data_IF_873175575448
#
_entry.id   IF_873175575448
#
_cell.length_a   1.000
_cell.length_b   1.000
_cell.length_c   1.000
_cell.angle_alpha   90.00
_cell.angle_beta   90.00
_cell.angle_gamma   90.00
#
_symmetry.space_group_name_H-M   'P 1'
#
loop_
_entity.id
_entity.type
_entity.pdbx_description
1 polymer ?
#
# COMPACT_ATOMS: atom_id res chain seq x y z
N UNK A 1 -7.67 5.18 -5.42
CA UNK A 1 -7.80 6.86 -5.53
C UNK A 1 -8.69 6.60 -6.27
N UNK A 2 -10.19 6.98 -5.97
CA UNK A 2 -11.04 6.90 -7.25
C UNK A 2 -12.21 8.15 -6.43
N UNK A 3 -12.04 8.57 -5.36
CA UNK A 3 -12.72 9.94 -5.38
C UNK A 3 -12.29 10.78 -5.13
N UNK A 4 -10.78 10.91 -5.65
CA UNK A 4 -10.43 12.70 -5.56
C UNK A 4 -9.91 12.92 -7.25
N UNK A 5 -10.85 12.44 -8.32
CA UNK A 5 -10.39 12.22 -9.69
C UNK A 5 -9.80 13.51 -10.39
N UNK A 6 -10.03 14.59 -9.77
CA UNK A 6 -9.71 16.09 -9.93
C UNK A 6 -8.77 16.73 -9.39
N UNK A 7 -7.95 16.00 -8.21
CA UNK A 7 -7.25 16.71 -7.00
C UNK A 7 -5.62 16.45 -6.81
N UNK A 8 -4.88 17.38 -7.15
CA UNK A 8 -3.51 16.89 -6.83
C UNK A 8 -2.90 15.63 -6.35
N UNK A 9 -2.22 15.11 -7.00
CA UNK A 9 -1.43 14.28 -6.42
C UNK A 9 -1.20 13.96 -4.93
N UNK A 10 -0.40 15.30 -4.63
CA UNK A 10 -0.47 15.09 -2.81
C UNK A 10 -1.55 15.31 -2.28
N UNK A 11 -2.61 15.56 -2.47
CA UNK A 11 -3.91 15.61 -1.65
C UNK A 11 -4.92 14.42 -1.84
N UNK A 12 -4.03 13.60 -2.61
CA UNK A 12 -4.59 12.10 -2.78
C UNK A 12 -4.11 11.25 -2.10
N UNK A 13 -2.69 11.31 -2.00
CA UNK A 13 -1.87 10.80 -1.60
C UNK A 13 -1.86 10.78 0.25
N UNK A 14 -2.24 12.35 0.44
CA UNK A 14 -2.38 12.55 2.42
C UNK A 14 -3.64 11.95 2.44
N UNK A 15 -4.94 12.30 1.53
CA UNK A 15 -6.17 11.34 1.96
C UNK A 15 -5.41 9.58 2.12
N UNK A 16 -4.73 9.04 1.26
CA UNK A 16 -4.86 7.65 1.35
C UNK A 16 -3.96 7.22 2.55
N UNK A 17 -3.21 8.36 2.99
CA UNK A 17 -2.24 8.39 4.15
C UNK A 17 -2.81 7.86 5.53
N UNK A 18 -4.19 9.05 5.63
CA UNK A 18 -4.51 9.15 6.69
C UNK A 18 -5.55 8.49 6.88
N UNK A 19 -5.84 7.34 6.13
CA UNK A 19 -6.84 6.09 5.80
C UNK A 19 -5.77 5.14 6.66
N UNK A 20 -4.42 4.95 6.32
CA UNK A 20 -3.34 3.59 6.57
C UNK A 20 -2.91 3.98 8.12
N UNK A 21 -2.81 5.03 8.41
CA UNK A 21 -2.48 6.04 9.68
C UNK A 21 -3.47 5.86 10.82
N UNK A 22 -3.90 4.52 11.72
CA UNK A 22 -4.77 4.41 12.18
C UNK A 22 -4.64 4.88 13.05
N UNK A 23 -3.46 5.42 14.09
CA UNK A 23 -3.12 5.90 15.28
C UNK A 23 -2.71 7.70 15.41
N UNK A 24 -3.03 7.92 13.90
CA UNK A 24 -2.59 9.05 13.45
C UNK A 24 -1.40 9.78 13.83
N UNK A 25 0.04 9.06 14.13
CA UNK A 25 0.84 9.30 14.76
C UNK A 25 2.04 10.25 13.66
N UNK A 26 1.13 9.61 12.27
CA UNK A 26 2.16 10.83 11.28
C UNK A 26 3.38 9.71 10.58
N UNK A 27 3.42 8.25 11.19
CA UNK A 27 3.75 7.12 10.09
C UNK A 27 3.24 6.51 9.98
N UNK A 28 3.51 5.38 9.09
CA UNK A 28 3.08 3.82 8.64
C UNK A 28 3.98 2.82 9.44
N UNK A 29 3.35 2.05 10.34
CA UNK A 29 4.36 0.77 11.07
C UNK A 29 3.79 -0.12 10.32
N UNK A 30 4.72 -0.67 9.77
CA UNK A 30 4.57 -2.42 9.35
C UNK A 30 3.62 -3.12 9.96
N UNK A 31 2.56 -3.04 11.19
CA UNK A 31 1.90 -3.81 11.62
C UNK A 31 0.29 -3.41 11.35
N UNK A 32 0.32 -1.40 10.78
CA UNK A 32 -0.53 -1.19 10.29
C UNK A 32 -0.79 -1.26 9.01
N UNK A 33 0.53 -1.55 8.22
CA UNK A 33 0.38 -1.71 6.55
C UNK A 33 -0.26 -3.19 6.22
N UNK A 34 0.06 -3.93 7.64
CA UNK A 34 -0.03 -4.98 7.20
C UNK A 34 -1.65 -5.31 7.13
N UNK A 35 -2.52 -4.90 8.00
CA UNK A 35 -3.63 -4.57 8.13
C UNK A 35 -4.58 -3.67 7.11
N UNK A 36 -4.21 -3.04 6.60
CA UNK A 36 -4.92 -2.57 5.50
C UNK A 36 -4.76 -3.18 3.93
N UNK A 37 -3.57 -3.98 3.99
CA UNK A 37 -3.60 -4.83 2.95
C UNK A 37 -3.85 -6.31 2.96
N UNK A 38 -4.27 -6.51 4.21
CA UNK A 38 -5.46 -7.82 4.12
C UNK A 38 -6.72 -7.13 4.10
N UNK A 39 -6.62 -6.24 4.91
CA UNK A 39 -8.37 -5.62 4.36
C UNK A 39 -8.64 -5.82 3.23
N UNK A 40 -7.74 -4.89 2.45
CA UNK A 40 -7.83 -5.15 0.79
C UNK A 40 -7.97 -6.51 0.07
N UNK A 41 -7.16 -7.46 0.39
CA UNK A 41 -6.95 -8.67 -0.10
C UNK A 41 -8.59 -9.04 0.34
N UNK A 42 -8.64 -9.12 1.46
CA UNK A 42 -10.18 -9.69 1.82
C UNK A 42 -11.24 -8.85 0.80
N UNK A 43 -11.35 -8.33 0.60
CA UNK A 43 -12.26 -7.18 -0.32
C UNK A 43 -12.14 -7.68 -1.50
N UNK A 44 -10.73 -7.45 -1.93
CA UNK A 44 -10.67 -8.00 -3.77
C UNK A 44 -10.87 -9.61 -4.08
N UNK A 45 -10.65 -10.42 -2.95
CA UNK A 45 -11.37 -11.89 -2.62
C UNK A 45 -12.79 -11.96 -2.99
N UNK A 46 -13.12 -11.43 -2.22
CA UNK A 46 -14.96 -11.42 -2.29
C UNK A 46 -15.23 -11.05 -3.19
N UNK A 47 -14.70 -9.74 -3.67
CA UNK A 47 -15.27 -8.79 -5.20
C UNK A 47 -15.06 -9.47 -6.22
N UNK A 48 -13.69 -10.23 -6.39
CA UNK A 48 -13.43 -10.83 -7.79
C UNK A 48 -13.19 -12.43 -7.82
N UNK A 49 -13.91 -13.15 -8.50
CA UNK A 49 -13.77 -14.32 -8.97
C UNK A 49 -12.15 -14.51 -9.01
N UNK A 50 -11.63 -13.80 -9.72
CA UNK A 50 -10.35 -14.19 -10.45
C UNK A 50 -9.15 -14.57 -9.25
N UNK A 51 -9.44 -13.38 -8.26
CA UNK A 51 -8.35 -13.27 -7.34
C UNK A 51 -8.60 -14.34 -6.23
N UNK A 52 -9.95 -14.65 -5.56
CA UNK A 52 -10.35 -16.02 -4.84
C UNK A 52 -9.68 -17.03 -5.62
N UNK A 53 -9.92 -17.44 -6.88
CA UNK A 53 -9.24 -18.42 -7.60
C UNK A 53 -7.70 -18.63 -7.44
N UNK A 54 -7.36 -17.17 -7.44
CA UNK A 54 -5.46 -17.21 -7.73
C UNK A 54 -4.85 -17.47 -6.28
N UNK A 55 -6.14 -17.12 -5.62
CA UNK A 55 -5.48 -17.55 -3.69
C UNK A 55 -5.52 -19.02 -3.56
N UNK A 56 -6.63 -19.91 -3.93
CA UNK A 56 -7.13 -21.17 -3.94
C UNK A 56 -6.01 -21.87 -4.61
N UNK A 57 -5.31 -21.67 -5.57
CA UNK A 57 -4.43 -22.37 -6.77
C UNK A 57 -2.79 -21.99 -5.89
N UNK A 58 -2.51 -20.82 -5.20
CA UNK A 58 -1.50 -20.49 -4.61
C UNK A 58 -1.27 -21.61 -3.54
N UNK A 59 -2.56 -21.55 -2.64
CA UNK A 59 -2.56 -22.58 -1.59
C UNK A 59 -2.23 -21.90 -0.35
N UNK A 60 -2.01 -20.40 -0.16
CA UNK A 60 -1.53 -19.84 0.84
C UNK A 60 -2.58 -19.08 1.16
N UNK A 61 -3.06 -18.89 2.75
CA UNK A 61 -3.93 -18.06 3.70
C UNK A 61 -3.62 -16.29 3.19
N UNK A 62 -4.76 -16.21 3.01
CA UNK A 62 -4.51 -14.29 2.98
C UNK A 62 -3.70 -13.79 4.15
N UNK A 63 -3.79 -14.26 4.81
CA UNK A 63 -2.25 -13.58 6.29
C UNK A 63 -0.92 -13.74 5.65
N UNK A 64 -0.85 -15.02 5.16
CA UNK A 64 0.79 -15.25 4.39
C UNK A 64 1.13 -13.99 3.50
N UNK A 65 -0.24 -14.12 2.45
CA UNK A 65 0.17 -13.19 1.33
C UNK A 65 0.23 -11.50 1.74
N UNK A 66 -0.78 -11.42 2.40
CA UNK A 66 -0.37 -10.06 3.33
C UNK A 66 0.86 -9.67 3.69
N UNK A 67 1.38 -10.61 4.50
CA UNK A 67 3.02 -10.02 4.86
C UNK A 67 3.43 -10.27 4.66
N UNK A 68 3.95 -11.33 3.11
CA UNK A 68 4.69 -11.12 2.02
C UNK A 68 4.80 -9.72 1.54
N UNK A 69 3.71 -9.71 1.32
CA UNK A 69 3.09 -7.55 0.57
C UNK A 69 3.71 -6.77 1.17
N UNK A 70 3.58 -6.90 2.16
CA UNK A 70 4.12 -5.75 3.58
C UNK A 70 5.11 -5.70 3.57
N UNK A 71 6.22 -6.68 3.63
CA UNK A 71 7.81 -7.15 3.66
C UNK A 71 8.53 -6.44 2.24
N UNK A 72 7.40 -7.06 1.60
CA UNK A 72 7.98 -5.93 0.09
C UNK A 72 7.53 -4.47 -0.19
N UNK A 73 6.49 -4.36 0.19
CA UNK A 73 6.17 -2.75 -0.05
C UNK A 73 7.15 -1.67 1.25
N UNK A 74 7.23 -2.21 2.48
CA UNK A 74 8.18 -1.63 2.68
C UNK A 74 9.61 -1.82 2.66
N UNK A 75 10.05 -2.96 1.98
CA UNK A 75 11.71 -2.97 1.36
C UNK A 75 11.19 -1.92 -0.08
N UNK A 76 10.31 -1.68 -0.52
CA UNK A 76 10.91 -0.94 -1.62
C UNK A 76 10.47 0.44 -1.29
N UNK A 77 10.05 1.00 -0.37
CA UNK A 77 9.61 2.48 -0.01
C UNK A 77 11.10 2.70 1.05
N UNK A 78 11.35 1.83 1.86
CA UNK A 78 12.78 1.66 2.50
C UNK A 78 14.23 1.46 2.01
N UNK A 79 14.44 2.30 0.94
CA UNK A 79 15.71 2.15 0.26
C UNK A 79 17.05 2.33 0.91
N UNK A 80 16.92 3.13 1.71
CA UNK A 80 18.23 3.53 2.76
C UNK A 80 17.77 3.75 4.51
N UNK A 81 16.50 3.88 4.75
CA UNK A 81 16.73 4.43 5.92
C UNK A 81 16.51 3.46 7.35
N UNK A 82 17.37 3.66 8.06
CA UNK A 82 16.93 2.37 9.10
C UNK A 82 15.75 2.38 9.93
N UNK A 83 14.91 3.18 9.98
CA UNK A 83 13.34 3.28 10.59
C UNK A 83 12.34 2.51 9.60
N UNK A 84 11.98 1.51 10.60
CA UNK A 84 10.73 0.30 10.05
C UNK A 84 9.35 1.27 9.82
N UNK A 85 9.18 2.13 9.40
CA UNK A 85 7.74 3.25 9.18
C UNK A 85 7.82 4.01 7.90
N UNK A 86 6.82 4.17 7.47
CA UNK A 86 6.58 4.83 6.43
C UNK A 86 6.24 6.04 6.43
N UNK A 87 6.78 7.26 6.12
CA UNK A 87 6.15 8.22 6.31
C UNK A 87 5.46 8.96 4.91
N UNK A 88 4.78 10.02 4.92
CA UNK A 88 3.45 10.90 4.10
C UNK A 88 5.01 11.03 3.25
N UNK A 89 6.34 11.77 3.60
CA UNK A 89 6.95 12.22 2.63
C UNK A 89 7.85 11.24 1.70
N UNK A 90 8.06 9.94 2.61
CA UNK A 90 8.57 8.88 2.01
C UNK A 90 7.62 8.35 0.65
N UNK A 91 6.09 8.29 0.99
CA UNK A 91 5.07 7.80 0.02
C UNK A 91 5.39 9.32 -1.53
N UNK A 92 5.32 10.17 -0.98
CA UNK A 92 5.15 11.58 -2.15
C UNK A 92 6.34 10.95 -2.44
N UNK A 93 7.67 11.17 -2.49
CA UNK A 93 8.93 10.99 -3.22
C UNK A 93 8.47 9.74 -4.11
N UNK A 94 8.13 8.83 -3.43
CA UNK A 94 8.22 7.20 -4.45
C UNK A 94 7.02 7.88 -5.22
N UNK A 95 6.07 8.06 -5.04
CA UNK A 95 4.44 8.24 -6.20
C UNK A 95 5.42 9.48 -7.28
N UNK A 96 5.88 10.23 -7.03
CA UNK A 96 6.77 10.92 -7.78
C UNK A 96 7.89 10.49 -8.84
N UNK A 97 8.56 9.61 -8.55
CA UNK A 97 9.61 8.78 -8.81
C UNK A 97 8.49 7.72 -10.06
N UNK A 98 7.68 7.01 -9.47
CA UNK A 98 7.41 6.28 -10.62
C UNK A 98 6.28 7.20 -11.48
N UNK A 99 5.75 8.40 -11.28
CA UNK A 99 5.18 9.50 -11.96
C UNK A 99 6.16 10.16 -13.30
N UNK A 100 7.19 9.84 -12.88
CA UNK A 100 8.51 10.27 -14.05
C UNK A 100 8.74 9.45 -14.73
N UNK A 101 8.81 8.14 -14.03
CA UNK A 101 8.94 6.73 -14.72
C UNK A 101 8.02 6.71 -15.97
N UNK A 102 6.93 6.71 -15.51
CA UNK A 102 5.72 6.68 -16.76
C UNK A 102 5.42 7.60 -17.63
N UNK A 103 5.80 9.05 -17.32
CA UNK A 103 5.86 9.61 -18.47
C UNK A 103 7.31 9.51 -19.13
N UNK A 104 8.36 9.05 -18.98
CA UNK A 104 8.90 8.30 -19.93
C UNK A 104 8.38 7.42 -20.66
N UNK A 105 7.17 6.61 -21.20
CA UNK A 105 6.73 5.42 -22.24
C UNK A 105 5.92 6.32 -22.73
#
# INVERSE_FOLDING_TARGET
AFLCGGSPLEERLMVAFTVMDADSDGCITPVELLEIIKSALLVISVCSRMVADKILLLGAPVEELAEAAAIEAISALNMDNTAAYITLEMLCETADDFLKLAALF
#
